data_IF_831463822520
#
_entry.id   IF_831463822520
#
_cell.length_a   1.000
_cell.length_b   1.000
_cell.length_c   1.000
_cell.angle_alpha   90.00
_cell.angle_beta   90.00
_cell.angle_gamma   90.00
#
_symmetry.space_group_name_H-M   'P 1'
#
loop_
_entity.id
_entity.type
_entity.pdbx_description
1 polymer ?
#
# COMPACT_ATOMS: atom_id res chain seq x y z
N UNK A 1 35.63 5.44 5.15
CA UNK A 1 35.26 4.00 6.42
C UNK A 1 33.99 4.27 6.95
N UNK A 2 33.98 5.20 7.76
CA UNK A 2 33.18 5.19 9.07
C UNK A 2 31.70 5.63 8.63
N UNK A 3 31.68 6.88 7.66
CA UNK A 3 30.21 6.98 7.30
C UNK A 3 29.54 6.12 5.95
N UNK A 4 30.53 5.73 5.21
CA UNK A 4 29.63 3.72 4.81
C UNK A 4 28.29 2.84 5.67
N UNK A 5 29.27 3.12 6.60
CA UNK A 5 28.75 2.12 7.65
C UNK A 5 27.54 2.36 8.29
N UNK A 6 27.36 4.28 8.32
CA UNK A 6 26.39 4.67 8.73
C UNK A 6 25.46 5.08 8.02
N UNK A 7 25.46 5.33 6.51
CA UNK A 7 24.61 5.04 5.30
C UNK A 7 23.65 3.69 5.24
N UNK A 8 25.25 2.65 5.42
CA UNK A 8 24.64 1.32 5.33
C UNK A 8 23.58 0.55 6.38
N UNK A 9 23.52 1.67 7.64
CA UNK A 9 22.86 1.53 8.74
C UNK A 9 21.55 2.09 8.81
N UNK A 10 21.69 3.33 8.17
CA UNK A 10 20.39 4.34 7.98
C UNK A 10 19.48 3.19 6.82
N UNK A 11 20.10 2.98 5.86
CA UNK A 11 19.62 2.23 4.82
C UNK A 11 18.87 1.06 5.54
N UNK A 12 19.27 0.55 6.41
CA UNK A 12 19.05 -0.82 6.94
C UNK A 12 17.76 -0.19 8.09
N UNK A 13 18.23 0.55 8.70
CA UNK A 13 17.12 1.27 9.49
C UNK A 13 15.84 2.20 9.08
N UNK A 14 15.80 2.60 7.77
CA UNK A 14 15.09 3.10 6.48
C UNK A 14 14.13 1.61 6.04
N UNK A 15 14.85 0.83 5.81
CA UNK A 15 14.07 0.20 5.28
C UNK A 15 13.10 -0.85 6.53
N UNK A 16 13.73 -0.43 7.74
CA UNK A 16 13.17 -1.23 9.11
C UNK A 16 11.61 -0.92 9.10
N UNK A 17 11.55 0.66 8.99
CA UNK A 17 10.56 1.03 8.97
C UNK A 17 9.65 2.01 7.76
N UNK A 18 10.65 2.04 6.43
CA UNK A 18 9.42 1.99 5.54
C UNK A 18 8.80 0.78 4.74
N UNK A 19 7.55 0.66 5.73
CA UNK A 19 6.98 -0.97 5.02
C UNK A 19 6.19 0.47 4.15
N UNK A 20 6.06 0.30 3.22
CA UNK A 20 5.24 0.62 1.67
C UNK A 20 4.06 0.08 1.86
N UNK A 21 3.10 0.62 2.82
CA UNK A 21 1.26 -0.02 2.63
C UNK A 21 1.11 0.09 0.94
N UNK A 22 0.95 -1.14 0.72
CA UNK A 22 0.18 -1.24 -0.65
C UNK A 22 -1.51 -1.72 -0.27
N UNK A 23 -1.39 -1.90 0.86
CA UNK A 23 -2.98 -2.77 1.54
C UNK A 23 -3.74 -2.12 0.91
N UNK A 24 -4.84 -3.05 0.14
CA UNK A 24 -6.49 -2.76 0.08
C UNK A 24 -7.00 -3.10 0.96
N UNK A 25 -7.40 -2.11 2.07
CA UNK A 25 -8.51 -1.94 2.91
C UNK A 25 -9.92 -1.17 2.51
N UNK A 26 -9.82 -1.24 1.47
CA UNK A 26 -11.55 -1.19 1.03
C UNK A 26 -11.89 -2.13 0.25
N UNK A 27 -13.32 -2.43 -0.53
CA UNK A 27 -14.17 -2.95 -0.90
C UNK A 27 -14.23 -2.11 -2.70
N UNK A 28 -14.41 -3.30 -3.28
CA UNK A 28 -14.77 -2.66 -4.81
C UNK A 28 -15.79 -1.45 -4.58
N UNK A 29 -17.00 -1.53 -3.61
CA UNK A 29 -18.13 -1.03 -3.85
C UNK A 29 -17.47 0.34 -2.86
N UNK A 30 -17.80 1.25 -3.22
CA UNK A 30 -17.35 2.67 -2.40
C UNK A 30 -18.00 2.56 -1.47
N UNK A 31 -17.31 3.68 -0.37
CA UNK A 31 -18.43 4.16 0.71
C UNK A 31 -19.93 5.30 0.50
N UNK A 32 -20.36 5.05 1.05
CA UNK A 32 -21.62 6.02 1.07
C UNK A 32 -21.52 7.70 0.45
N UNK A 33 -21.92 8.15 -0.34
CA UNK A 33 -21.34 9.83 -0.94
C UNK A 33 -21.74 10.52 0.48
N UNK A 34 -20.87 11.42 0.70
CA UNK A 34 -20.93 12.55 2.17
C UNK A 34 -20.28 11.67 3.41
N UNK A 35 -20.14 10.40 3.07
CA UNK A 35 -19.80 9.99 4.54
C UNK A 35 -18.12 9.81 4.17
N UNK A 36 -17.82 9.70 5.31
CA UNK A 36 -16.11 9.76 6.19
C UNK A 36 -16.23 8.65 6.83
N UNK A 37 -15.19 7.14 6.44
CA UNK A 37 -14.76 6.13 7.22
C UNK A 37 -13.29 6.63 7.24
N UNK A 38 -13.11 6.16 8.94
CA UNK A 38 -11.97 5.95 9.59
C UNK A 38 -11.48 5.01 9.71
N UNK A 39 -9.99 4.40 9.25
CA UNK A 39 -9.39 3.22 9.56
C UNK A 39 -8.33 3.15 10.70
N UNK A 40 -8.17 1.83 11.02
CA UNK A 40 -6.73 2.00 11.91
C UNK A 40 -6.68 0.24 11.64
N UNK A 41 -5.48 -0.39 11.03
CA UNK A 41 -5.04 -1.24 10.08
C UNK A 41 -4.07 -1.77 10.80
N UNK A 42 -3.60 -2.24 11.41
CA UNK A 42 -2.67 -3.37 12.31
C UNK A 42 -2.46 -4.22 11.41
N UNK A 43 -1.14 -4.81 11.18
CA UNK A 43 -1.01 -6.09 9.75
C UNK A 43 0.78 -6.47 10.02
N UNK A 44 1.05 -6.97 9.28
CA UNK A 44 2.21 -7.49 9.38
C UNK A 44 2.61 -7.25 7.47
N UNK A 45 3.94 -6.41 7.11
CA UNK A 45 4.35 -6.99 6.12
C UNK A 45 5.85 -7.55 6.26
N UNK A 46 5.81 -8.20 4.99
CA UNK A 46 7.16 -9.36 4.70
C UNK A 46 7.09 -9.12 3.61
N UNK A 47 8.90 -9.59 3.12
CA UNK A 47 9.53 -10.21 1.94
C UNK A 47 10.30 -11.40 2.09
N UNK A 48 9.78 -11.82 1.06
CA UNK A 48 10.60 -13.25 0.48
C UNK A 48 11.35 -13.13 -0.44
N UNK A 49 13.00 -13.44 -0.33
CA UNK A 49 13.44 -13.27 -1.90
C UNK A 49 14.62 -13.54 -1.65
N UNK A 50 14.84 -14.67 -2.39
CA UNK A 50 16.37 -15.50 -2.86
C UNK A 50 16.46 -16.50 -1.25
N UNK A 51 15.27 -17.12 -1.01
CA UNK A 51 15.60 -18.21 0.30
C UNK A 51 15.51 -17.39 1.81
N UNK A 52 15.72 -15.94 1.36
CA UNK A 52 15.76 -15.23 2.88
C UNK A 52 14.60 -14.50 3.03
N UNK A 53 13.63 -14.33 4.42
CA UNK A 53 12.63 -14.06 4.81
C UNK A 53 12.25 -12.67 6.04
N UNK A 54 11.99 -11.60 5.60
CA UNK A 54 11.90 -11.10 6.66
C UNK A 54 10.25 -10.05 7.07
N UNK A 55 9.47 -10.20 8.16
CA UNK A 55 8.64 -9.44 8.40
C UNK A 55 8.58 -8.43 9.39
N UNK A 56 7.50 -7.54 9.78
CA UNK A 56 8.10 -6.31 10.22
C UNK A 56 6.35 -6.01 10.66
N UNK A 57 6.47 -5.98 11.51
CA UNK A 57 4.53 -5.43 11.94
C UNK A 57 4.49 -4.11 11.24
N UNK A 58 3.55 -3.96 11.05
CA UNK A 58 2.57 -3.05 9.89
C UNK A 58 1.38 -1.88 11.03
N UNK A 59 1.65 -1.00 10.75
CA UNK A 59 0.44 -0.10 11.28
C UNK A 59 -0.21 1.22 10.41
N UNK A 60 -1.00 1.19 9.74
CA UNK A 60 -1.95 2.21 8.70
C UNK A 60 -2.96 3.04 9.57
N UNK A 61 -3.35 3.96 9.38
CA UNK A 61 -4.11 5.25 9.86
C UNK A 61 -4.80 5.55 8.29
N UNK A 62 -6.15 5.68 8.16
CA UNK A 62 -6.69 6.11 6.71
C UNK A 62 -7.65 6.84 7.43
N UNK A 63 -8.16 7.71 6.32
CA UNK A 63 -9.31 8.24 6.09
C UNK A 63 -9.98 7.76 4.65
N UNK A 64 -10.63 8.30 4.18
CA UNK A 64 -11.71 7.86 3.18
C UNK A 64 -13.58 9.05 3.36
N UNK A 65 -13.67 9.43 1.60
CA UNK A 65 -14.75 10.13 1.81
C UNK A 65 -15.13 9.70 0.15
N UNK A 66 -16.59 8.83 0.70
CA UNK A 66 -17.76 9.30 -0.39
C UNK A 66 -17.95 10.15 -1.11
N UNK A 67 -16.97 10.17 -2.08
CA UNK A 67 -17.55 11.20 -3.26
C UNK A 67 -18.87 11.80 -4.26
N UNK A 68 -19.37 10.24 -4.89
CA UNK A 68 -20.36 10.01 -5.38
C UNK A 68 -21.03 8.05 -5.03
N UNK A 69 -21.91 8.26 -5.79
CA UNK A 69 -22.07 6.51 -5.67
C UNK A 69 -21.47 5.73 -5.90
N UNK A 70 -20.46 6.21 -6.72
CA UNK A 70 -19.32 5.13 -8.06
C UNK A 70 -18.21 5.19 -7.97
N UNK A 71 -17.64 6.22 -6.15
CA UNK A 71 -16.38 6.79 -6.20
C UNK A 71 -16.28 6.87 -4.54
N UNK A 72 -15.18 7.05 -4.30
CA UNK A 72 -14.83 7.47 -3.17
C UNK A 72 -13.16 7.46 -3.58
N UNK A 73 -12.42 8.46 -2.14
CA UNK A 73 -10.97 9.06 -1.96
C UNK A 73 -10.54 8.34 -0.93
N UNK A 74 -9.16 7.69 -0.68
CA UNK A 74 -8.67 7.21 0.28
C UNK A 74 -7.09 8.11 0.73
N UNK A 75 -7.24 8.58 2.07
CA UNK A 75 -5.43 8.59 2.35
C UNK A 75 -5.31 7.54 3.23
N UNK A 76 -3.54 7.91 3.60
CA UNK A 76 -3.31 6.42 4.30
C UNK A 76 -1.98 6.83 4.81
N UNK A 77 -1.54 6.89 6.03
CA UNK A 77 -0.40 6.92 6.47
C UNK A 77 -0.45 5.88 7.56
N UNK A 78 1.84 5.26 6.99
CA UNK A 78 1.96 3.97 7.67
C UNK A 78 3.51 4.78 7.98
N UNK A 79 3.83 5.08 8.93
CA UNK A 79 5.30 5.06 9.58
C UNK A 79 5.51 6.49 8.44
N UNK A 80 6.64 6.47 7.71
CA UNK A 80 6.76 7.76 6.81
C UNK A 80 6.12 7.90 5.52
N UNK A 81 5.37 6.72 5.07
CA UNK A 81 4.72 6.35 3.80
C UNK A 81 3.44 7.42 3.70
N UNK A 82 2.89 7.73 2.35
CA UNK A 82 1.81 8.82 2.77
C UNK A 82 1.19 7.90 0.80
N UNK A 83 -0.26 7.34 1.36
CA UNK A 83 -0.84 6.57 0.45
C UNK A 83 -2.20 7.50 -0.07
N UNK A 84 -2.11 7.47 -1.24
CA UNK A 84 -3.79 8.13 -1.94
C UNK A 84 -4.02 7.18 -3.11
N UNK A 85 -5.50 6.94 -2.75
CA UNK A 85 -6.16 6.23 -3.74
C UNK A 85 -7.74 6.66 -3.87
N UNK A 86 -8.03 5.80 -5.07
CA UNK A 86 -9.50 6.54 -5.52
C UNK A 86 -9.87 5.75 -6.35
N UNK A 87 -10.50 5.22 -5.78
CA UNK A 87 -11.71 3.69 -5.81
C UNK A 87 -12.87 3.91 -6.43
N UNK A 88 -12.96 3.69 -8.12
CA UNK A 88 -14.14 3.90 -9.34
C UNK A 88 -14.66 3.22 -9.17
N UNK A 89 -15.97 2.58 -8.63
CA UNK A 89 -17.08 1.27 -9.02
C UNK A 89 -17.38 1.68 -10.54
N UNK A 90 -16.87 0.23 -11.54
CA UNK A 90 -17.46 0.68 -12.92
C UNK A 90 -18.79 0.19 -13.07
N UNK A 91 -18.58 -1.12 -12.29
CA UNK A 91 -20.07 -1.56 -12.38
C UNK A 91 -20.15 -2.02 -10.73
N UNK A 92 -21.61 -1.33 -10.18
CA UNK A 92 -21.98 -1.24 -8.40
C UNK A 92 -23.69 -1.62 -8.62
N UNK A 93 -23.76 -3.30 -8.66
CA UNK A 93 -25.14 -4.04 -8.07
C UNK A 93 -24.94 -3.85 -6.93
N UNK A 94 -26.26 -4.67 -6.46
CA UNK A 94 -26.26 -5.11 -5.45
C UNK A 94 -25.70 -6.18 -4.40
N UNK A 95 -25.59 -7.12 -5.51
CA UNK A 95 -24.91 -8.39 -5.81
C UNK A 95 -23.66 -8.24 -5.97
N UNK A 96 -23.46 -7.53 -6.42
CA UNK A 96 -21.64 -7.76 -7.33
C UNK A 96 -20.61 -6.12 -7.34
N UNK A 97 -20.34 -5.77 -7.69
CA UNK A 97 -18.78 -4.49 -7.62
C UNK A 97 -17.84 -4.77 -8.96
N UNK A 98 -17.64 -4.30 -9.41
CA UNK A 98 -16.45 -4.09 -9.91
C UNK A 98 -15.66 -2.49 -10.00
N UNK A 99 -14.43 -2.68 -9.97
CA UNK A 99 -13.77 -1.19 -9.63
C UNK A 99 -12.26 -1.30 -10.49
N UNK A 100 -12.06 0.17 -10.39
CA UNK A 100 -10.93 0.33 -10.38
C UNK A 100 -10.21 1.52 -9.73
N UNK A 101 -9.09 1.01 -9.13
CA UNK A 101 -8.43 1.96 -7.95
C UNK A 101 -6.92 2.13 -8.03
N UNK A 102 -6.82 2.94 -8.75
CA UNK A 102 -5.31 3.90 -8.92
C UNK A 102 -5.19 4.41 -7.49
N UNK A 103 -4.12 3.69 -6.99
CA UNK A 103 -3.55 4.38 -5.60
C UNK A 103 -1.97 4.89 -5.88
N UNK A 104 -1.46 6.03 -5.31
CA UNK A 104 -0.04 6.31 -5.55
C UNK A 104 0.42 6.37 -3.77
N UNK A 105 1.84 5.35 -3.50
CA UNK A 105 2.08 5.80 -2.29
C UNK A 105 3.79 6.69 -2.89
N UNK A 106 3.74 7.58 -1.88
CA UNK A 106 5.18 8.45 -1.59
C UNK A 106 5.58 8.02 -0.39
N UNK A 107 7.08 7.74 -0.09
CA UNK A 107 8.02 7.78 0.67
C UNK A 107 9.49 8.41 0.57
N UNK A 108 9.48 9.44 1.38
CA UNK A 108 10.82 10.67 0.94
C UNK A 108 11.36 10.26 2.33
N UNK A 109 13.23 10.60 2.51
CA UNK A 109 13.28 10.46 3.67
C UNK A 109 14.80 11.51 3.27
N UNK A 110 14.92 12.51 4.25
CA UNK A 110 16.17 13.50 3.95
C UNK A 110 16.73 13.16 5.32
N UNK A 111 18.30 12.95 5.33
CA UNK A 111 18.98 13.57 6.53
C UNK A 111 20.65 13.50 5.56
N UNK A 112 20.66 14.98 6.03
CA UNK A 112 21.79 16.06 5.23
C UNK A 112 21.92 16.19 3.80
N UNK A 113 23.03 16.07 3.28
CA UNK A 113 23.19 15.76 2.39
C UNK A 113 22.44 14.28 1.52
N UNK A 114 21.95 13.57 2.14
CA UNK A 114 21.28 12.30 1.58
C UNK A 114 19.92 12.39 1.60
N UNK A 115 19.55 11.62 0.27
CA UNK A 115 17.89 12.04 -0.12
C UNK A 115 17.79 10.41 -0.07
N UNK A 116 16.28 9.66 -0.17
CA UNK A 116 15.81 8.63 -0.52
C UNK A 116 14.10 9.08 -0.60
N UNK A 117 13.76 8.70 -1.72
CA UNK A 117 12.41 8.66 -2.81
C UNK A 117 12.09 7.15 -3.11
N UNK A 118 11.32 6.93 -3.14
CA UNK A 118 10.61 5.79 -2.75
C UNK A 118 8.96 5.87 -3.45
N UNK A 119 8.62 5.66 -5.01
CA UNK A 119 7.43 6.08 -5.08
C UNK A 119 6.52 4.67 -5.78
N UNK A 120 5.28 4.37 -5.08
CA UNK A 120 4.79 3.15 -5.79
C UNK A 120 3.31 3.43 -6.19
N UNK A 121 3.02 3.69 -7.67
CA UNK A 121 1.92 3.52 -8.19
C UNK A 121 1.25 1.86 -8.58
N UNK A 122 0.16 2.06 -7.83
CA UNK A 122 -0.62 0.89 -8.19
C UNK A 122 -1.80 0.90 -9.06
N UNK A 123 -2.68 0.14 -9.54
CA UNK A 123 -4.14 -0.03 -10.52
C UNK A 123 -4.73 -1.20 -9.79
N UNK A 124 -5.58 -1.06 -9.10
CA UNK A 124 -6.64 -2.51 -8.01
C UNK A 124 -7.51 -2.50 -9.38
N UNK A 125 -7.39 -3.63 -9.95
CA UNK A 125 -8.78 -4.57 -10.39
C UNK A 125 -9.36 -4.87 -9.45
N UNK A 126 -10.59 -4.79 -9.06
CA UNK A 126 -10.95 -5.33 -7.68
C UNK A 126 -12.81 -5.40 -8.33
N UNK A 127 -12.85 -6.85 -7.04
CA UNK A 127 -14.52 -7.61 -7.64
C UNK A 127 -14.85 -7.70 -5.87
N UNK A 128 -15.84 -7.10 -5.42
CA UNK A 128 -17.05 -8.12 -4.65
C UNK A 128 -17.61 -9.19 -4.99
N UNK A 129 -17.02 -10.23 -5.43
CA UNK A 129 -17.15 -11.10 -5.69
C UNK A 129 -18.56 -12.06 -4.70
N UNK A 130 -18.47 -11.52 -3.43
CA UNK A 130 -19.51 -11.89 -2.78
C UNK A 130 -20.14 -10.76 -2.03
N UNK A 131 -21.35 -9.91 -2.29
CA UNK A 131 -21.74 -8.94 -2.05
C UNK A 131 -23.30 -8.80 -0.89
N UNK A 132 -23.60 -8.61 0.46
CA UNK A 132 -24.51 -8.82 1.25
C UNK A 132 -24.49 -7.36 2.10
N UNK A 133 -25.95 -7.32 2.76
CA UNK A 133 -25.80 -6.25 3.82
C UNK A 133 -24.78 -6.12 4.91
N UNK A 134 -23.95 -7.77 5.62
CA UNK A 134 -23.61 -7.53 6.57
C UNK A 134 -22.18 -8.01 6.33
N UNK A 135 -21.76 -8.52 4.89
CA UNK A 135 -20.04 -8.85 4.39
C UNK A 135 -20.06 -8.90 2.90
N UNK A 136 -19.28 -8.82 2.72
CA UNK A 136 -18.41 -8.47 1.92
C UNK A 136 -17.04 -8.94 1.31
N UNK A 137 -17.31 -9.33 0.39
CA UNK A 137 -15.60 -10.32 0.41
C UNK A 137 -15.45 -9.89 -1.28
N UNK A 138 -13.82 -9.33 -0.99
CA UNK A 138 -13.21 -8.42 -2.51
C UNK A 138 -12.02 -9.34 -2.84
N UNK A 139 -12.19 -9.67 -4.15
CA UNK A 139 -10.32 -10.06 -4.70
C UNK A 139 -10.68 -9.08 -5.77
N UNK A 140 -8.91 -9.37 -6.39
CA UNK A 140 -8.65 -8.42 -7.32
C UNK A 140 -7.15 -8.92 -7.54
N UNK A 141 -6.69 -7.72 -8.73
CA UNK A 141 -5.22 -7.97 -9.37
C UNK A 141 -4.91 -6.34 -9.22
N UNK A 142 -3.38 -6.01 -9.13
CA UNK A 142 -3.01 -5.32 -8.79
C UNK A 142 -1.25 -5.36 -9.41
N UNK A 143 -1.36 -4.63 -10.66
CA UNK A 143 -0.22 -4.64 -11.27
C UNK A 143 0.17 -3.05 -10.77
N UNK A 144 1.88 -2.80 -10.92
CA UNK A 144 2.08 -1.42 -10.29
C UNK A 144 3.28 -1.36 -10.84
N UNK A 145 3.78 -0.04 -10.44
CA UNK A 145 5.30 0.62 -11.42
C UNK A 145 5.81 1.47 -9.44
N UNK A 146 7.28 0.73 -9.35
CA UNK A 146 8.00 1.54 -8.18
C UNK A 146 9.27 2.24 -9.48
N UNK A 147 9.39 3.43 -8.42
CA UNK A 147 10.63 4.08 -8.64
C UNK A 147 10.91 4.65 -7.55
N UNK A 148 12.59 4.73 -7.12
CA UNK A 148 13.52 4.55 -6.12
C UNK A 148 14.45 5.35 -6.90
N UNK A 149 14.92 6.72 -5.87
CA UNK A 149 16.21 7.12 -6.44
C UNK A 149 16.51 7.37 -4.89
N UNK A 150 18.17 7.39 -4.96
CA UNK A 150 18.65 7.74 -3.65
C UNK A 150 19.74 8.87 -4.40
N UNK A 151 19.86 9.88 -3.53
CA UNK A 151 21.17 10.94 -3.86
C UNK A 151 21.70 11.30 -2.57
N UNK A 152 23.03 11.51 -2.55
CA UNK A 152 23.99 12.19 -1.48
C UNK A 152 25.07 12.79 -2.04
N UNK A 153 25.72 13.07 -1.32
CA UNK A 153 27.49 13.63 -1.55
C UNK A 153 28.89 12.41 -1.02
N UNK A 154 29.76 12.34 -1.68
CA UNK A 154 30.43 11.57 -1.57
C UNK A 154 32.28 12.01 -0.74
N UNK A 155 32.74 11.63 -0.56
CA UNK A 155 34.14 12.37 0.48
C UNK A 155 34.62 13.69 0.26
N UNK A 156 34.56 13.92 -1.44
CA UNK A 156 34.81 15.19 -2.09
C UNK A 156 33.86 15.93 -2.32
N UNK A 157 32.77 15.83 -1.49
CA UNK A 157 31.53 16.61 -1.70
C UNK A 157 30.82 16.67 -3.49
N UNK A 158 31.33 15.37 -4.06
CA UNK A 158 30.57 15.70 -5.92
C UNK A 158 28.65 14.86 -5.13
N UNK A 159 28.21 15.46 -5.85
CA UNK A 159 26.98 14.84 -5.73
C UNK A 159 26.81 13.26 -6.34
N UNK A 160 26.66 12.18 -5.76
CA UNK A 160 25.99 11.17 -6.08
C UNK A 160 24.42 10.57 -6.16
N UNK A 161 24.44 10.55 -7.28
CA UNK A 161 22.32 9.83 -7.78
C UNK A 161 22.91 8.57 -8.09
N UNK A 162 21.33 7.52 -7.92
CA UNK A 162 21.39 6.47 -8.32
C UNK A 162 19.65 6.03 -8.34
N UNK A 163 19.59 5.75 -9.42
CA UNK A 163 17.80 6.06 -9.78
C UNK A 163 17.24 4.29 -10.42
N UNK A 164 16.21 4.34 -9.83
CA UNK A 164 15.94 2.61 -10.42
C UNK A 164 14.59 2.57 -10.71
N UNK A 165 13.72 1.57 -11.48
CA UNK A 165 12.29 1.58 -11.44
C UNK A 165 12.05 -0.17 -12.00
N UNK A 166 10.58 -0.16 -12.22
CA UNK A 166 10.43 -1.68 -12.58
C UNK A 166 8.51 -1.60 -12.29
N UNK A 167 8.36 -2.88 -13.03
CA UNK A 167 7.10 -3.19 -12.72
C UNK A 167 6.75 -4.31 -11.66
N UNK A 168 5.17 -4.30 -11.05
CA UNK A 168 4.71 -5.14 -10.06
C UNK A 168 4.00 -5.74 -10.71
N UNK A 169 3.46 -7.19 -10.27
CA UNK A 169 1.78 -7.57 -10.15
C UNK A 169 1.60 -8.55 -9.57
N UNK A 170 0.70 -8.61 -8.58
CA UNK A 170 -0.21 -8.77 -7.37
C UNK A 170 -1.49 -9.24 -8.13
N UNK A 171 -2.08 -9.28 -6.40
CA UNK A 171 -3.50 -9.67 -5.86
C UNK A 171 -3.75 -9.46 -4.65
N UNK A 172 -4.68 -9.25 -4.56
CA UNK A 172 -5.48 -8.77 -3.29
C UNK A 172 -6.62 -9.25 -3.20
N UNK A 173 -6.88 -9.84 -1.56
CA UNK A 173 -7.95 -10.69 -1.19
C UNK A 173 -8.41 -9.99 0.37
N UNK A 174 -9.60 -9.69 0.38
CA UNK A 174 -9.99 -8.75 1.92
C UNK A 174 -11.81 -8.83 2.14
N UNK A 175 -11.78 -9.42 3.03
CA UNK A 175 -13.38 -9.44 3.68
C UNK A 175 -13.69 -8.69 4.80
N UNK A 176 -14.59 -7.58 4.32
CA UNK A 176 -15.42 -6.57 4.97
C UNK A 176 -16.59 -7.29 5.59
N UNK A 177 -16.91 -6.96 7.40
CA UNK A 177 -18.18 -7.69 8.23
C UNK A 177 -18.38 -6.49 9.03
N UNK A 178 -19.59 -6.13 8.47
CA UNK A 178 -19.83 -5.00 9.14
C UNK A 178 -21.07 -5.45 10.15
N UNK A 179 -20.56 -5.21 11.23
CA UNK A 179 -20.49 -5.70 12.76
C UNK A 179 -21.69 -4.60 13.55
N UNK A 180 -21.52 -3.29 13.31
CA UNK A 180 -22.34 -2.15 13.63
C UNK A 180 -22.85 -0.83 12.36
N UNK A 181 -23.86 -0.34 12.52
CA UNK A 181 -24.13 0.74 11.36
C UNK A 181 -22.57 1.30 11.61
N UNK A 182 -22.33 1.86 12.23
CA UNK A 182 -20.52 2.50 11.73
C UNK A 182 -19.19 2.00 12.94
N UNK A 183 -19.42 0.48 12.35
CA UNK A 183 -17.84 -0.11 12.76
C UNK A 183 -18.10 -1.51 11.92
N UNK A 184 -17.15 -2.26 10.94
CA UNK A 184 -16.76 -2.73 10.10
C UNK A 184 -15.52 -3.31 10.86
N UNK A 185 -15.01 -4.81 10.44
CA UNK A 185 -13.51 -5.49 10.50
C UNK A 185 -13.38 -6.05 9.02
N UNK A 186 -12.10 -5.33 8.38
CA UNK A 186 -12.12 -5.98 7.46
C UNK A 186 -10.07 -6.47 7.32
N UNK A 187 -10.23 -8.22 8.04
CA UNK A 187 -8.89 -8.98 7.17
C UNK A 187 -8.86 -8.74 6.30
N UNK A 188 -7.27 -8.89 5.30
CA UNK A 188 -7.06 -8.73 3.60
C UNK A 188 -5.48 -9.06 4.08
N UNK A 189 -5.44 -9.23 2.75
CA UNK A 189 -4.10 -10.04 2.45
C UNK A 189 -3.78 -9.76 0.89
N UNK A 190 -2.72 -8.78 0.70
CA UNK A 190 -2.07 -8.50 -0.52
C UNK A 190 -0.80 -9.22 -0.36
N UNK A 191 -0.47 -9.85 -2.40
CA UNK A 191 0.72 -10.16 -2.28
C UNK A 191 1.16 -9.31 -3.84
N UNK A 192 2.49 -8.72 -3.66
CA UNK A 192 2.91 -8.55 -5.12
C UNK A 192 4.81 -9.01 -5.40
N UNK A 193 4.65 -9.28 -6.74
CA UNK A 193 5.86 -9.74 -7.29
C UNK A 193 6.55 -8.89 -8.32
N UNK A 194 7.75 -8.65 -8.17
CA UNK A 194 8.42 -7.60 -9.07
C UNK A 194 8.82 -8.37 -10.27
N UNK A 195 8.12 -7.92 -11.45
CA UNK A 195 8.25 -8.79 -12.96
C UNK A 195 9.77 -8.59 -13.62
N UNK A 196 10.55 -7.60 -13.03
CA UNK A 196 11.54 -7.57 -13.62
C UNK A 196 12.78 -6.47 -12.97
N UNK A 197 13.86 -6.36 -13.60
CA UNK A 197 14.82 -5.48 -12.68
C UNK A 197 14.98 -5.59 -11.38
N UNK A 198 14.47 -6.02 -10.21
CA UNK A 198 14.88 -6.05 -8.96
C UNK A 198 14.53 -7.79 -8.43
N UNK A 199 14.69 -8.57 -9.18
CA UNK A 199 14.76 -9.78 -8.68
C UNK A 199 13.99 -10.72 -8.67
N UNK A 200 14.14 -11.98 -8.12
CA UNK A 200 12.73 -12.84 -7.53
C UNK A 200 12.74 -12.56 -6.51
N UNK A 201 11.36 -12.01 -6.02
CA UNK A 201 10.57 -11.68 -5.08
C UNK A 201 9.35 -11.76 -4.68
N UNK A 202 8.80 -12.13 -3.20
CA UNK A 202 7.26 -11.99 -2.99
C UNK A 202 7.41 -10.99 -2.06
N UNK A 203 6.30 -9.71 -1.96
CA UNK A 203 5.87 -9.07 -1.03
C UNK A 203 4.60 -9.12 -0.52
N UNK A 204 4.46 -9.33 0.48
CA UNK A 204 3.08 -9.52 1.39
C UNK A 204 2.53 -8.76 2.00
N UNK A 205 1.11 -8.25 2.15
CA UNK A 205 0.85 -7.45 3.62
C UNK A 205 -0.36 -8.17 3.90
N UNK A 206 -0.20 -8.46 5.33
CA UNK A 206 -1.58 -9.12 5.70
C UNK A 206 -2.29 -8.18 7.19
N UNK A 207 -3.83 -8.40 7.25
CA UNK A 207 -3.93 -7.54 8.41
C UNK A 207 -5.03 -7.32 8.64
N UNK A 208 -5.96 -6.24 9.63
CA UNK A 208 -7.29 -6.58 10.11
C UNK A 208 -7.22 -5.02 9.80
N UNK A 209 -8.30 -4.61 9.11
CA UNK A 209 -8.76 -2.98 9.23
C UNK A 209 -9.67 -2.75 10.37
N UNK A 210 -10.05 -2.15 11.54
CA UNK A 210 -11.01 -1.12 11.62
C UNK A 210 -11.63 -0.28 11.61
N UNK A 211 -12.71 -0.11 11.04
CA UNK A 211 -13.40 0.93 10.00
C UNK A 211 -14.22 1.25 10.83
N UNK A 212 -14.17 2.98 11.08
CA UNK A 212 -15.20 3.35 11.74
C UNK A 212 -16.15 4.66 11.28
#
# INVERSE_FOLDING_TARGET
MRNLRVLGLLCLLALSTACVGSTTYHTATPIEEGTIEIGVMPGLYGVVADGTSATLPNLEFGIRTGLTENMDLGVKINGLTLTTDLNIAVINEPTFAFSVDPALTVFYFGAGEASFLWTFATLGLLADVVKTPGFTLTAGLKPGFVYISVSGEDEDNEEISAAGNGFTVGATIGAKFKLSKNFALMPSFDVLTPVENFGEGLIFNAGIGLLF
#
